data_IF_701649644496
#
_entry.id   IF_701649644496
#
_cell.length_a   1.000
_cell.length_b   1.000
_cell.length_c   1.000
_cell.angle_alpha   90.00
_cell.angle_beta   90.00
_cell.angle_gamma   90.00
#
_symmetry.space_group_name_H-M   'P 1'
#
loop_
_entity.id
_entity.type
_entity.pdbx_description
1 polymer ?
#
# COMPACT_ATOMS: atom_id res chain seq x y z
N UNK A 1 -25.72 -13.32 -22.72
CA UNK A 1 -24.86 -12.38 -23.80
C UNK A 1 -24.01 -12.22 -22.62
N UNK A 2 -22.71 -12.13 -23.32
CA UNK A 2 -21.94 -11.28 -22.75
C UNK A 2 -21.87 -9.96 -22.22
N UNK A 3 -21.84 -9.68 -21.20
CA UNK A 3 -21.68 -8.21 -20.67
C UNK A 3 -20.68 -7.91 -21.58
N UNK A 4 -20.72 -6.31 -21.69
CA UNK A 4 -19.61 -5.43 -22.29
C UNK A 4 -18.28 -5.60 -21.45
N UNK A 5 -17.33 -5.71 -22.29
CA UNK A 5 -16.04 -5.75 -21.37
C UNK A 5 -16.21 -5.21 -19.80
N UNK A 6 -16.05 -5.68 -18.85
CA UNK A 6 -15.23 -5.05 -17.95
C UNK A 6 -14.71 -4.19 -18.01
N UNK A 7 -15.12 -2.75 -17.47
CA UNK A 7 -13.57 -1.62 -17.62
C UNK A 7 -13.15 -2.27 -16.84
N UNK A 8 -11.72 -2.38 -17.20
CA UNK A 8 -10.39 -2.08 -16.54
C UNK A 8 -10.20 -1.41 -15.71
N UNK A 9 -10.80 -0.85 -15.21
CA UNK A 9 -10.38 0.65 -14.13
C UNK A 9 -11.20 -0.36 -13.10
N UNK A 10 -12.48 -1.02 -13.19
CA UNK A 10 -13.31 -1.68 -11.86
C UNK A 10 -12.41 -3.24 -11.73
N UNK A 11 -11.68 -3.55 -12.38
CA UNK A 11 -11.00 -4.85 -12.41
C UNK A 11 -9.49 -4.37 -11.50
N UNK A 12 -9.44 -3.41 -12.09
CA UNK A 12 -8.00 -3.00 -10.95
C UNK A 12 -7.57 -2.85 -10.08
N UNK A 13 -9.12 -1.74 -9.72
CA UNK A 13 -9.21 -1.73 -8.29
C UNK A 13 -10.12 -2.43 -7.65
N UNK A 14 -10.54 -3.56 -7.82
CA UNK A 14 -10.61 -5.22 -7.19
C UNK A 14 -9.38 -5.28 -6.61
N UNK A 15 -8.63 -5.49 -7.90
CA UNK A 15 -7.99 -6.40 -7.68
C UNK A 15 -6.50 -5.86 -6.38
N UNK A 16 -6.45 -4.47 -7.25
CA UNK A 16 -5.31 -3.85 -5.96
C UNK A 16 -5.70 -3.76 -4.88
N UNK A 17 -7.12 -3.42 -4.42
CA UNK A 17 -7.50 -4.02 -3.03
C UNK A 17 -7.44 -4.95 -2.41
N UNK A 18 -7.39 -6.34 -3.25
CA UNK A 18 -7.45 -7.72 -3.05
C UNK A 18 -6.26 -7.51 -2.36
N UNK A 19 -4.97 -7.39 -3.23
CA UNK A 19 -3.84 -7.42 -2.89
C UNK A 19 -3.49 -6.96 -1.36
N UNK A 20 -3.98 -5.10 -1.14
CA UNK A 20 -3.81 -4.72 -0.21
C UNK A 20 -4.45 -5.44 1.09
N UNK A 21 -5.72 -6.31 1.03
CA UNK A 21 -6.21 -6.82 2.48
C UNK A 21 -5.55 -8.07 2.09
N UNK A 22 -4.67 -8.27 1.62
CA UNK A 22 -3.90 -9.27 1.76
C UNK A 22 -2.65 -9.67 2.90
N UNK A 23 -2.03 -8.05 2.94
CA UNK A 23 -1.13 -7.56 3.86
C UNK A 23 -1.21 -7.67 5.28
N UNK A 24 -0.51 -8.45 5.84
CA UNK A 24 -0.84 -9.05 7.13
C UNK A 24 -0.42 -7.67 8.37
N UNK A 25 -0.96 -7.57 9.24
CA UNK A 25 -0.40 -6.45 10.41
C UNK A 25 0.87 -6.81 10.48
N UNK A 26 1.52 -5.40 10.77
CA UNK A 26 3.00 -5.50 11.02
C UNK A 26 3.94 -5.34 9.70
N UNK A 27 3.20 -5.92 8.26
CA UNK A 27 4.28 -5.71 7.10
C UNK A 27 3.66 -4.75 6.38
N UNK A 28 3.90 -4.64 5.03
CA UNK A 28 3.54 -3.57 4.14
C UNK A 28 4.27 -4.25 2.93
N UNK A 29 3.79 -3.05 1.68
CA UNK A 29 4.62 -3.28 0.46
C UNK A 29 4.40 -1.99 0.03
N UNK A 30 4.93 -1.62 -1.00
CA UNK A 30 5.49 -0.58 -1.96
C UNK A 30 4.03 -0.42 -2.80
N UNK A 31 3.71 0.56 -3.13
CA UNK A 31 3.02 1.16 -4.44
C UNK A 31 3.20 -0.04 -6.08
N UNK A 32 5.04 -0.16 -5.82
CA UNK A 32 5.42 -0.76 -6.84
C UNK A 32 5.09 -2.55 -6.53
N UNK A 33 4.68 -2.88 -5.24
CA UNK A 33 4.93 -4.27 -5.12
C UNK A 33 4.03 -4.87 -5.16
N UNK A 34 2.30 -3.72 -4.40
CA UNK A 34 1.37 -4.15 -5.19
C UNK A 34 0.75 -4.05 -6.55
N UNK A 35 1.58 -2.85 -7.38
CA UNK A 35 1.29 -3.56 -9.21
C UNK A 35 2.07 -4.77 -9.30
N UNK A 36 3.29 -4.77 -9.07
CA UNK A 36 3.56 -6.50 -9.69
C UNK A 36 3.27 -7.88 -9.10
N UNK A 37 2.04 -7.52 -7.65
CA UNK A 37 1.55 -8.49 -7.56
C UNK A 37 0.00 -9.11 -8.45
N UNK A 38 -0.03 -8.20 -8.83
CA UNK A 38 -1.16 -7.87 -9.74
C UNK A 38 -0.60 -8.11 -11.58
N UNK A 39 0.71 -8.52 -11.39
CA UNK A 39 1.12 -8.36 -13.21
C UNK A 39 1.19 -7.01 -14.02
N UNK A 40 1.20 -5.83 -12.85
CA UNK A 40 1.13 -4.71 -13.75
C UNK A 40 2.12 -4.02 -13.38
N UNK A 41 2.51 -2.60 -13.65
CA UNK A 41 3.74 -1.87 -13.83
C UNK A 41 3.25 -0.79 -13.27
N UNK A 42 1.93 -0.53 -13.26
CA UNK A 42 1.51 0.71 -13.09
C UNK A 42 1.40 0.83 -11.51
N UNK A 43 2.12 1.36 -10.61
CA UNK A 43 2.31 1.74 -9.42
C UNK A 43 1.64 3.29 -9.13
N UNK A 44 1.68 4.04 -9.89
CA UNK A 44 0.88 5.21 -10.06
C UNK A 44 -0.89 4.87 -10.37
N UNK A 45 -1.14 3.70 -10.53
CA UNK A 45 -2.36 3.48 -10.84
C UNK A 45 -2.59 2.85 -9.44
N UNK A 46 -1.95 2.36 -8.77
CA UNK A 46 -2.21 1.52 -7.26
C UNK A 46 -2.42 3.00 -6.66
N UNK A 47 -1.46 3.82 -7.01
CA UNK A 47 -1.70 4.97 -6.20
C UNK A 47 -3.18 6.01 -5.96
N UNK A 48 -3.74 5.70 -7.33
CA UNK A 48 -5.02 6.47 -7.48
C UNK A 48 -6.03 5.45 -6.82
N UNK A 49 -5.82 4.04 -7.17
CA UNK A 49 -7.30 3.42 -6.60
C UNK A 49 -6.87 3.44 -4.64
N UNK A 50 -5.74 3.62 -4.19
CA UNK A 50 -5.49 4.04 -2.62
C UNK A 50 -6.51 5.30 -2.24
N UNK A 51 -5.70 6.40 -3.34
CA UNK A 51 -6.59 8.09 -2.91
C UNK A 51 -7.83 7.66 -3.14
N UNK A 52 -8.48 7.09 -3.57
CA UNK A 52 -10.24 7.11 -3.99
C UNK A 52 -10.91 6.32 -3.59
N UNK A 53 -10.28 4.83 -3.12
CA UNK A 53 -10.82 3.39 -2.66
C UNK A 53 -10.39 3.00 -1.32
N UNK A 54 -8.85 3.73 -1.16
CA UNK A 54 -8.30 2.81 0.36
C UNK A 54 -8.84 3.48 1.40
N UNK A 55 -10.06 4.38 1.95
CA UNK A 55 -10.12 4.58 3.19
C UNK A 55 -10.38 4.01 3.96
N UNK A 56 -11.12 2.62 3.70
CA UNK A 56 -11.65 1.51 4.34
C UNK A 56 -10.63 0.05 4.28
N UNK A 57 -9.66 0.44 3.48
CA UNK A 57 -8.68 -1.10 3.66
C UNK A 57 -7.60 0.03 4.79
N UNK A 58 -6.75 -1.81 5.04
CA UNK A 58 -5.20 -1.26 5.70
C UNK A 58 -4.63 -0.34 4.76
N UNK A 59 -4.81 0.95 4.42
CA UNK A 59 -3.83 2.27 3.33
C UNK A 59 -2.37 2.17 4.05
N UNK A 60 -2.33 2.44 5.12
CA UNK A 60 -0.89 2.53 5.48
C UNK A 60 -0.05 1.20 5.25
N UNK A 61 -0.68 0.56 5.16
CA UNK A 61 0.22 -1.08 4.83
C UNK A 61 0.83 -0.82 3.34
N UNK A 62 0.83 0.34 2.48
CA UNK A 62 1.05 0.52 1.14
C UNK A 62 1.57 1.83 1.21
N UNK A 63 3.21 1.36 1.50
CA UNK A 63 3.85 2.61 0.81
C UNK A 63 4.83 2.98 -0.32
N UNK A 64 5.48 4.37 -0.29
CA UNK A 64 5.95 4.60 -1.24
C UNK A 64 7.52 3.96 -1.18
N UNK A 65 8.21 3.64 -2.29
CA UNK A 65 9.46 3.10 -2.73
C UNK A 65 10.42 2.70 -1.61
N UNK A 66 10.68 3.94 -1.07
CA UNK A 66 11.80 4.67 -0.10
C UNK A 66 11.35 3.96 1.35
N UNK A 67 10.06 3.64 1.69
CA UNK A 67 9.21 2.77 2.98
C UNK A 67 8.46 3.77 3.31
N UNK A 68 8.62 5.16 3.12
CA UNK A 68 8.26 6.39 4.12
C UNK A 68 6.13 6.08 2.95
N UNK A 69 5.44 6.56 4.16
CA UNK A 69 4.18 6.07 4.05
C UNK A 69 3.54 7.38 3.00
N UNK A 70 2.15 7.12 2.51
CA UNK A 70 1.46 8.22 1.58
C UNK A 70 1.64 9.60 2.29
N UNK A 71 1.53 10.57 1.20
CA UNK A 71 1.89 11.66 1.11
C UNK A 71 1.04 12.42 1.94
N UNK A 72 0.88 13.13 3.14
CA UNK A 72 0.17 14.00 4.16
C UNK A 72 -0.69 12.65 5.23
N UNK A 73 -0.23 11.72 5.47
CA UNK A 73 -0.72 11.07 6.16
C UNK A 73 -0.21 10.29 7.04
N UNK A 74 1.09 10.92 7.07
CA UNK A 74 2.50 10.38 8.13
C UNK A 74 1.83 10.02 9.34
N UNK A 75 0.83 10.62 10.07
CA UNK A 75 0.72 11.25 11.21
C UNK A 75 -0.13 10.19 11.67
N UNK A 76 -1.32 9.82 10.67
CA UNK A 76 -2.31 8.60 11.11
C UNK A 76 -1.24 7.08 10.90
N UNK A 77 -0.59 7.18 9.73
CA UNK A 77 -0.16 6.01 9.26
C UNK A 77 0.87 5.79 10.36
N UNK A 78 1.51 6.88 11.20
CA UNK A 78 2.62 6.25 12.44
C UNK A 78 2.01 5.29 13.60
N UNK A 79 0.26 5.91 13.90
CA UNK A 79 -0.46 5.46 14.91
C UNK A 79 -0.39 3.63 14.45
N UNK A 80 -0.46 3.61 13.28
CA UNK A 80 -0.89 2.47 12.98
C UNK A 80 -0.14 1.54 12.98
N UNK A 81 1.24 1.85 12.35
CA UNK A 81 2.42 1.84 12.47
C UNK A 81 2.77 0.72 13.93
N UNK A 82 2.50 1.50 14.48
CA UNK A 82 2.99 1.39 16.41
C UNK A 82 2.03 0.42 16.80
N UNK A 83 0.34 0.20 16.45
CA UNK A 83 -0.45 -0.25 17.09
C UNK A 83 0.06 -1.64 16.15
N UNK A 84 0.43 -1.85 15.35
CA UNK A 84 1.00 -3.12 14.52
C UNK A 84 2.31 -3.48 14.68
N UNK A 85 3.04 -3.24 15.36
CA UNK A 85 4.48 -3.52 15.67
C UNK A 85 5.13 -3.43 14.19
N UNK A 86 5.20 -2.68 13.44
CA UNK A 86 5.62 -2.55 12.04
C UNK A 86 6.69 -1.69 11.92
N UNK A 87 7.97 -2.42 12.11
CA UNK A 87 9.41 -1.84 11.68
C UNK A 87 9.92 -1.04 11.61
N UNK A 88 10.19 0.14 11.98
CA UNK A 88 10.51 1.73 11.37
C UNK A 88 11.94 2.29 11.46
N UNK A 89 12.66 3.01 10.69
CA UNK A 89 13.51 3.75 10.78
C UNK A 89 13.59 5.14 11.14
N UNK A 90 14.36 5.53 12.07
CA UNK A 90 14.15 7.36 12.03
C UNK A 90 15.69 8.00 11.06
N UNK A 91 15.41 9.03 11.04
CA UNK A 91 16.37 9.81 10.47
C UNK A 91 16.51 10.76 11.98
N UNK A 92 17.84 11.35 11.77
CA UNK A 92 18.46 12.42 12.40
C UNK A 92 17.44 13.62 12.69
N UNK A 93 16.55 14.11 11.57
CA UNK A 93 15.16 15.12 11.67
C UNK A 93 14.18 14.43 12.26
N UNK A 94 14.29 13.27 13.15
CA UNK A 94 12.77 13.03 13.43
C UNK A 94 11.60 12.24 12.08
N UNK A 95 11.93 12.29 10.96
CA UNK A 95 11.52 11.64 10.47
C UNK A 95 11.65 10.14 10.16
N UNK A 96 10.42 9.50 9.91
CA UNK A 96 10.76 8.07 10.33
C UNK A 96 10.23 7.36 8.93
N UNK A 97 10.36 6.61 8.88
CA UNK A 97 10.01 5.94 7.53
C UNK A 97 9.81 4.14 7.76
N UNK A 98 9.22 3.39 6.82
CA UNK A 98 9.14 1.81 7.41
C UNK A 98 10.41 0.88 6.81
N UNK A 99 10.78 -0.06 7.38
CA UNK A 99 11.81 -0.87 7.49
C UNK A 99 11.81 -1.95 6.28
N UNK A 100 12.26 -1.89 5.23
CA UNK A 100 11.54 -2.76 4.04
C UNK A 100 11.98 -3.43 4.00
N UNK A 101 13.85 -3.82 5.15
CA UNK A 101 14.15 -4.56 4.68
C UNK A 101 13.40 -6.26 5.64
N UNK A 102 13.19 -5.52 7.02
CA UNK A 102 12.47 -6.05 7.97
C UNK A 102 10.78 -6.49 7.31
N UNK A 103 9.88 -5.58 7.33
CA UNK A 103 8.58 -5.29 6.78
C UNK A 103 8.05 -6.03 5.58
N UNK A 104 8.59 -6.08 4.68
CA UNK A 104 8.34 -5.91 3.54
C UNK A 104 7.78 -7.45 3.27
N UNK A 105 6.36 -7.07 2.75
CA UNK A 105 5.72 -8.48 2.48
C UNK A 105 6.06 -9.40 1.33
N UNK A 106 5.74 -10.56 1.21
CA UNK A 106 5.73 -10.94 -0.17
C UNK A 106 4.90 -11.84 -0.25
N UNK A 107 3.48 -11.89 -1.55
CA UNK A 107 2.84 -12.82 -1.52
C UNK A 107 3.25 -14.00 -2.03
#
# INVERSE_FOLDING_TARGET
>A
MTPGPVTNTDDFVSRALEVVESIPPGFVMTYGDVAAAMGSRAARGVGRVMSHYGSDAAWWRVVRASGHPAIHHEHQALEHFRAEGTPLSWSRDGVFRVNLAAARYTP
#
